data_IF_935207412716
#
_entry.id   IF_935207412716
#
_cell.length_a   1.000
_cell.length_b   1.000
_cell.length_c   1.000
_cell.angle_alpha   90.00
_cell.angle_beta   90.00
_cell.angle_gamma   90.00
#
_symmetry.space_group_name_H-M   'P 1'
#
loop_
_entity.id
_entity.type
_entity.pdbx_description
1 polymer ?
#
# COMPACT_ATOMS: atom_id res chain seq x y z
N UNK A 1 -6.31 5.23 17.60
CA UNK A 1 -7.25 4.29 17.04
C UNK A 1 -8.48 3.85 18.27
N UNK A 2 -8.53 4.50 19.86
CA UNK A 2 -9.03 4.18 20.61
C UNK A 2 -10.86 3.93 20.27
N UNK A 3 -10.85 2.42 20.48
CA UNK A 3 -12.81 2.52 19.64
C UNK A 3 -13.25 2.07 18.40
N UNK A 4 -12.16 2.13 17.71
CA UNK A 4 -11.96 2.28 16.20
C UNK A 4 -12.07 0.47 15.83
N UNK A 5 -13.03 0.28 14.78
CA UNK A 5 -12.76 -0.85 13.73
C UNK A 5 -11.78 -0.24 13.04
N UNK A 6 -10.81 -1.42 12.44
CA UNK A 6 -9.86 -1.01 11.64
C UNK A 6 -10.09 -2.63 10.28
N UNK A 7 -9.65 -2.58 9.30
CA UNK A 7 -9.43 -3.11 8.03
C UNK A 7 -8.01 -3.12 7.55
N UNK A 8 -7.35 -4.06 7.66
CA UNK A 8 -6.03 -4.37 7.14
C UNK A 8 -5.68 -5.31 5.97
N UNK A 9 -5.69 -4.11 4.35
CA UNK A 9 -6.14 -5.04 3.33
C UNK A 9 -4.14 -5.13 2.80
N UNK A 10 -4.05 -6.69 2.66
CA UNK A 10 -2.70 -6.67 2.42
C UNK A 10 -2.10 -6.98 3.65
N UNK A 11 -2.66 -7.47 4.59
CA UNK A 11 -1.94 -7.46 6.37
C UNK A 11 -0.48 -8.31 6.45
N UNK A 12 0.10 -8.77 5.37
CA UNK A 12 1.16 -10.03 5.63
C UNK A 12 1.04 -10.44 6.92
N UNK A 13 2.22 -10.28 7.66
CA UNK A 13 2.13 -10.97 9.01
C UNK A 13 1.73 -10.25 10.01
N UNK A 14 0.70 -9.11 10.02
CA UNK A 14 -0.28 -8.11 10.65
C UNK A 14 0.44 -7.35 11.62
N UNK A 15 1.30 -6.71 11.44
CA UNK A 15 2.37 -5.63 12.16
C UNK A 15 1.20 -4.77 12.22
N UNK A 16 0.39 -4.42 11.35
CA UNK A 16 -0.48 -3.00 11.50
C UNK A 16 -1.58 -3.29 12.04
N UNK A 17 -2.15 -4.36 12.15
CA UNK A 17 -3.13 -5.33 12.97
C UNK A 17 -3.03 -4.61 14.06
N UNK A 18 -1.87 -5.36 15.05
CA UNK A 18 -1.13 -5.91 16.18
C UNK A 18 -1.02 -4.28 16.46
N UNK A 19 -0.48 -3.52 15.81
CA UNK A 19 -0.25 -1.61 16.12
C UNK A 19 -1.36 -1.13 16.32
N UNK A 20 -2.63 -1.25 15.21
CA UNK A 20 -4.10 -0.82 15.86
C UNK A 20 -4.54 -1.52 17.42
N UNK A 21 -3.95 -2.67 17.67
CA UNK A 21 -5.19 -3.16 19.05
C UNK A 21 -3.91 -2.61 19.79
N UNK A 22 -2.71 -2.24 20.03
CA UNK A 22 -2.09 -1.45 20.70
C UNK A 22 -2.79 0.01 20.65
N UNK A 23 -3.07 0.77 19.85
CA UNK A 23 -3.54 2.04 20.24
C UNK A 23 -5.11 1.98 20.04
N UNK A 24 -5.28 0.76 20.61
CA UNK A 24 -7.21 0.76 21.50
C UNK A 24 -8.14 0.51 20.34
N UNK A 25 -7.72 -0.24 18.92
CA UNK A 25 -8.97 -0.40 18.17
C UNK A 25 -9.30 -1.50 19.03
N UNK A 26 -10.91 -1.49 18.82
CA UNK A 26 -11.51 -3.03 19.51
C UNK A 26 -12.49 -3.54 18.63
N UNK A 27 -12.20 -3.32 16.99
CA UNK A 27 -12.46 -4.20 16.01
C UNK A 27 -11.40 -4.18 14.89
N UNK A 28 -10.48 -5.64 14.74
CA UNK A 28 -9.50 -5.35 14.11
C UNK A 28 -9.63 -6.64 12.71
N UNK A 29 -9.72 -6.76 11.24
CA UNK A 29 -9.51 -7.52 10.37
C UNK A 29 -8.46 -7.23 9.62
N UNK A 30 -7.35 -8.25 9.26
CA UNK A 30 -6.22 -8.15 8.47
C UNK A 30 -6.98 -9.33 7.50
N UNK A 31 -6.46 -8.96 6.09
CA UNK A 31 -6.98 -10.08 5.11
C UNK A 31 -5.30 -9.48 4.46
N UNK A 32 -5.20 -10.99 3.65
CA UNK A 32 -3.82 -11.44 2.73
C UNK A 32 -4.40 -12.88 2.29
N UNK A 33 -4.22 -12.32 0.85
CA UNK A 33 -3.93 -13.57 0.05
C UNK A 33 -3.32 -14.83 0.15
N UNK A 34 -2.00 -14.42 1.20
CA UNK A 34 -1.08 -15.87 1.28
C UNK A 34 -1.00 -16.31 2.50
N UNK A 35 -1.64 -17.48 2.24
CA UNK A 35 -2.13 -18.32 3.53
C UNK A 35 -0.99 -18.39 4.47
N UNK A 36 0.65 -18.42 4.35
CA UNK A 36 1.51 -18.50 4.87
C UNK A 36 1.88 -17.30 5.70
N UNK A 37 1.40 -15.83 5.08
CA UNK A 37 1.31 -14.63 5.71
C UNK A 37 0.41 -14.68 6.71
N UNK A 38 -1.06 -14.95 6.75
CA UNK A 38 -1.65 -15.28 7.57
C UNK A 38 -1.39 -15.94 8.99
N UNK A 39 -0.93 -17.66 8.63
CA UNK A 39 -0.02 -18.60 9.55
C UNK A 39 0.75 -17.62 10.41
N UNK A 40 1.83 -16.52 9.33
CA UNK A 40 2.96 -15.78 10.33
C UNK A 40 2.27 -14.74 11.20
N UNK A 41 1.19 -14.05 10.61
CA UNK A 41 0.32 -13.11 11.27
C UNK A 41 0.04 -13.60 12.76
N UNK A 42 -1.00 -14.91 12.73
CA UNK A 42 -1.24 -15.51 13.73
C UNK A 42 -0.66 -15.61 15.13
N UNK A 43 0.76 -15.90 14.32
CA UNK A 43 1.97 -16.81 15.25
C UNK A 43 2.28 -15.34 16.00
N UNK A 44 2.76 -14.39 15.11
CA UNK A 44 3.90 -13.21 15.87
C UNK A 44 2.65 -12.33 16.65
N UNK A 45 1.64 -11.75 15.60
CA UNK A 45 1.19 -10.54 15.58
C UNK A 45 -0.89 -11.15 16.37
N UNK A 46 -1.26 -12.18 16.58
CA UNK A 46 -2.29 -12.15 17.78
C UNK A 46 -2.63 -11.58 18.48
N UNK A 47 -4.01 -11.13 18.74
CA UNK A 47 -4.82 -10.47 19.68
C UNK A 47 -6.16 -10.80 19.76
N UNK A 48 -6.78 -10.46 21.00
CA UNK A 48 -8.15 -10.57 21.25
C UNK A 48 -9.23 -9.72 20.79
N UNK A 49 -8.85 -8.57 19.77
CA UNK A 49 -9.45 -8.17 18.83
C UNK A 49 -9.42 -7.69 17.33
N UNK A 50 -8.13 -9.08 16.94
CA UNK A 50 -7.64 -9.21 15.48
C UNK A 50 -7.96 -10.51 15.00
N UNK A 51 -8.84 -10.17 13.83
CA UNK A 51 -9.36 -11.49 12.87
C UNK A 51 -8.15 -11.75 12.04
N UNK A 52 -8.13 -12.58 11.31
CA UNK A 52 -7.27 -12.69 10.13
C UNK A 52 -7.90 -13.58 9.42
N UNK A 53 -8.23 -13.16 7.90
CA UNK A 53 -8.35 -13.92 7.32
C UNK A 53 -8.04 -14.34 5.57
N UNK A 54 -7.46 -15.44 5.16
CA UNK A 54 -7.39 -15.56 3.95
C UNK A 54 -8.42 -15.23 3.16
N UNK A 55 -7.55 -14.49 2.13
CA UNK A 55 -8.83 -12.95 1.25
C UNK A 55 -7.85 -12.16 0.23
N UNK A 56 -8.24 -12.45 -1.32
CA UNK A 56 -7.50 -11.31 -1.83
C UNK A 56 -8.24 -10.04 -1.43
N UNK A 57 -8.31 -9.00 -2.04
CA UNK A 57 -8.46 -7.73 -2.22
C UNK A 57 -9.97 -7.33 -2.85
N UNK A 58 -9.63 -8.09 -3.91
CA UNK A 58 -10.88 -7.81 -4.94
C UNK A 58 -12.00 -8.74 -4.87
N UNK A 59 -11.69 -9.86 -3.90
CA UNK A 59 -12.66 -10.94 -3.31
C UNK A 59 -13.56 -10.76 -2.26
N UNK A 60 -12.72 -9.61 -1.03
CA UNK A 60 -13.61 -9.53 -0.06
C UNK A 60 -14.73 -8.37 -0.14
N UNK A 61 -15.82 -8.34 0.38
CA UNK A 61 -17.19 -8.47 -0.10
C UNK A 61 -17.35 -6.83 0.64
N UNK A 62 -16.31 -5.94 1.38
CA UNK A 62 -16.80 -4.62 1.84
C UNK A 62 -17.97 -4.45 2.24
N UNK A 63 -18.62 -4.47 3.39
CA UNK A 63 -19.95 -4.86 3.57
C UNK A 63 -19.72 -2.86 4.31
N UNK A 64 -20.94 -2.53 3.46
CA UNK A 64 -21.13 -0.90 3.85
C UNK A 64 -21.37 -0.40 5.30
N UNK A 65 -20.07 0.95 5.31
CA UNK A 65 -20.30 1.40 7.01
C UNK A 65 -19.83 0.75 7.97
N UNK A 66 -18.58 -0.12 7.63
CA UNK A 66 -18.48 -1.32 8.58
C UNK A 66 -17.26 -0.49 8.88
N UNK A 67 -16.24 0.18 8.80
CA UNK A 67 -14.58 0.23 9.20
C UNK A 67 -15.10 1.90 9.61
N UNK A 68 -13.77 2.74 10.61
CA UNK A 68 -13.97 3.60 11.51
C UNK A 68 -12.43 3.96 10.33
N UNK A 69 -11.32 3.02 9.81
CA UNK A 69 -10.32 3.10 9.07
C UNK A 69 -10.07 1.86 8.11
N UNK A 70 -9.57 2.29 7.61
CA UNK A 70 -8.94 1.55 6.12
C UNK A 70 -7.50 1.58 5.81
N UNK A 71 -6.69 0.34 6.32
CA UNK A 71 -5.51 0.40 5.93
C UNK A 71 -4.56 -0.56 4.20
N UNK A 72 -3.96 0.22 3.86
CA UNK A 72 -3.00 -0.89 3.35
C UNK A 72 -1.88 -0.65 2.99
N UNK A 73 -0.85 -1.31 3.19
CA UNK A 73 0.58 -0.95 2.95
C UNK A 73 1.30 -1.84 1.87
N UNK A 74 1.85 -1.71 0.70
CA UNK A 74 2.71 -2.35 0.51
C UNK A 74 1.88 -3.18 -0.06
N UNK A 75 0.36 -3.31 -0.75
CA UNK A 75 -0.07 -4.38 -1.57
C UNK A 75 -1.34 -3.77 -2.58
N UNK A 76 -0.82 -2.62 -3.06
CA UNK A 76 -2.36 -2.08 -4.13
C UNK A 76 -1.61 -1.79 -5.36
N UNK A 77 -0.46 -1.95 -5.07
CA UNK A 77 0.94 -2.15 -6.63
C UNK A 77 0.42 -3.37 -7.35
N UNK A 78 -0.51 -4.26 -6.48
CA UNK A 78 -0.65 -6.20 -7.08
C UNK A 78 -1.88 -5.55 -7.82
N UNK A 79 -2.86 -4.61 -7.85
CA UNK A 79 -4.15 -4.75 -8.42
C UNK A 79 -4.39 -4.36 -9.28
N UNK A 80 -4.88 -4.68 -10.34
CA UNK A 80 -5.32 -4.62 -12.28
C UNK A 80 -6.25 -3.34 -11.66
N UNK A 81 -7.54 -3.19 -11.50
CA UNK A 81 -8.34 -2.09 -11.27
C UNK A 81 -8.22 -1.69 -9.71
N UNK A 82 -7.10 -0.67 -9.39
CA UNK A 82 -7.40 -0.02 -8.22
C UNK A 82 -8.14 0.94 -7.68
N UNK A 83 -9.02 1.43 -8.93
CA UNK A 83 -10.48 2.47 -8.76
C UNK A 83 -11.76 1.60 -8.22
N UNK A 84 -11.56 0.76 -8.94
CA UNK A 84 -12.35 -0.58 -7.74
C UNK A 84 -12.51 -0.64 -6.61
N UNK A 85 -11.45 -0.83 -6.62
CA UNK A 85 -10.63 -1.21 -4.85
C UNK A 85 -11.43 0.03 -3.99
N UNK A 86 -11.37 1.33 -4.83
CA UNK A 86 -11.18 2.99 -3.87
C UNK A 86 -12.78 2.60 -4.39
N UNK A 87 -13.80 2.43 -4.82
CA UNK A 87 -15.02 1.81 -4.38
C UNK A 87 -15.53 1.55 -3.93
N UNK A 88 -15.05 0.09 -4.00
CA UNK A 88 -15.24 -1.05 -1.96
C UNK A 88 -14.84 -0.58 -1.23
N UNK A 89 -13.23 0.47 -0.80
CA UNK A 89 -13.02 0.80 0.42
C UNK A 89 -14.17 1.94 0.74
N UNK A 90 -14.22 3.03 -0.30
CA UNK A 90 -15.05 4.03 -0.20
C UNK A 90 -16.48 3.69 0.76
N UNK A 91 -17.14 2.72 0.19
CA UNK A 91 -18.77 2.34 0.16
C UNK A 91 -18.78 1.41 2.04
N UNK A 92 -17.42 0.96 2.21
CA UNK A 92 -17.11 -0.22 3.58
C UNK A 92 -16.85 0.71 4.29
N UNK A 93 -16.08 1.76 4.45
CA UNK A 93 -15.81 3.02 5.62
C UNK A 93 -17.45 3.83 5.90
N UNK A 94 -17.03 4.06 6.86
CA UNK A 94 -18.29 4.63 7.86
C UNK A 94 -18.21 6.28 7.13
N UNK A 95 -19.27 7.24 7.52
CA UNK A 95 -19.06 8.61 7.15
C UNK A 95 -17.99 9.37 8.06
N UNK A 96 -16.65 9.85 7.40
CA UNK A 96 -15.91 10.20 7.85
C UNK A 96 -14.31 9.27 8.01
N UNK A 97 -15.28 8.27 7.86
CA UNK A 97 -14.11 6.92 7.98
C UNK A 97 -12.92 7.44 6.82
N UNK A 98 -11.62 6.96 7.88
CA UNK A 98 -10.26 7.23 7.07
C UNK A 98 -9.95 5.78 5.89
N UNK A 99 -9.17 6.45 4.86
CA UNK A 99 -8.27 5.23 3.86
C UNK A 99 -6.98 5.87 4.62
N UNK A 100 -6.20 4.91 4.85
CA UNK A 100 -4.63 5.09 4.78
C UNK A 100 -4.33 4.25 3.79
N UNK A 101 -2.99 4.30 2.92
CA UNK A 101 -2.08 3.82 2.15
C UNK A 101 -0.97 3.82 1.70
N UNK A 102 0.00 3.25 1.48
CA UNK A 102 1.00 3.25 0.85
C UNK A 102 1.49 2.10 -0.21
N UNK A 103 1.89 3.04 -1.25
CA UNK A 103 1.79 2.02 -2.53
C UNK A 103 3.10 2.54 -3.14
N UNK A 104 3.56 1.56 -4.13
CA UNK A 104 4.82 2.27 -4.82
C UNK A 104 4.85 2.90 -5.96
N UNK A 105 5.69 3.86 -5.68
CA UNK A 105 5.56 5.35 -6.53
C UNK A 105 4.91 4.87 -8.17
N UNK A 106 4.59 5.77 -8.64
CA UNK A 106 4.47 5.67 -10.29
C UNK A 106 5.27 5.53 -11.39
N UNK A 107 6.57 6.45 -10.44
CA UNK A 107 7.88 7.03 -11.02
C UNK A 107 8.51 5.30 -10.76
N UNK A 108 8.56 4.78 -9.41
CA UNK A 108 9.35 3.39 -9.37
C UNK A 108 8.65 2.31 -10.80
N UNK A 109 7.52 2.33 -10.53
CA UNK A 109 6.76 0.93 -11.15
C UNK A 109 6.69 1.36 -12.77
N UNK A 110 7.12 2.89 -12.99
CA UNK A 110 7.39 3.07 -14.36
C UNK A 110 8.84 2.76 -14.84
N UNK A 111 9.72 2.50 -14.19
CA UNK A 111 10.90 2.29 -13.88
C UNK A 111 11.62 0.40 -15.04
N UNK A 112 12.38 1.12 -16.05
CA UNK A 112 12.88 0.12 -16.22
C UNK A 112 13.78 -1.35 -15.80
N UNK A 113 12.85 -2.19 -15.58
CA UNK A 113 13.23 -3.45 -14.83
C UNK A 113 13.34 -3.39 -13.24
N UNK A 114 12.78 -2.08 -13.05
CA UNK A 114 12.78 -1.74 -11.74
C UNK A 114 14.11 -1.58 -10.72
N UNK A 115 15.11 -1.28 -11.76
CA UNK A 115 16.39 -0.68 -11.11
C UNK A 115 17.22 0.00 -11.96
N UNK A 116 18.66 0.65 -11.08
CA UNK A 116 19.27 1.64 -11.87
C UNK A 116 19.82 1.57 -12.72
N UNK A 117 20.55 2.22 -13.78
CA UNK A 117 21.00 2.03 -14.88
C UNK A 117 22.75 2.34 -14.14
N UNK A 118 23.45 1.83 -14.14
CA UNK A 118 24.83 1.71 -14.08
C UNK A 118 26.09 2.06 -15.08
N UNK A 119 27.08 2.94 -14.49
CA UNK A 119 28.59 2.83 -15.42
C UNK A 119 28.90 1.79 -14.90
N UNK A 120 30.06 1.38 -16.14
CA UNK A 120 30.74 0.78 -15.74
C UNK A 120 31.69 -0.10 -14.49
N UNK A 121 31.91 1.39 -13.76
CA UNK A 121 32.60 0.67 -12.30
C UNK A 121 31.45 0.42 -11.22
N UNK A 122 29.81 0.40 -11.66
CA UNK A 122 29.15 -0.64 -10.98
C UNK A 122 28.16 0.65 -10.06
N UNK A 123 28.70 1.25 -10.34
CA UNK A 123 27.63 3.22 -9.46
C UNK A 123 26.17 3.37 -10.09
N UNK A 124 25.28 3.48 -9.53
CA UNK A 124 24.24 4.45 -9.93
C UNK A 124 24.30 5.37 -10.87
N UNK A 125 23.97 5.40 -12.15
CA UNK A 125 24.25 6.40 -12.91
C UNK A 125 22.51 7.43 -12.82
N UNK A 126 21.72 6.68 -12.95
CA UNK A 126 19.71 7.15 -13.26
C UNK A 126 19.04 6.03 -12.85
N UNK A 127 18.00 6.50 -12.67
CA UNK A 127 16.90 5.53 -12.49
C UNK A 127 15.99 6.14 -14.24
N UNK A 128 16.42 4.92 -15.14
CA UNK A 128 15.41 4.96 -16.39
C UNK A 128 13.95 4.75 -16.32
N UNK A 129 13.23 5.99 -16.35
CA UNK A 129 11.39 5.66 -16.92
C UNK A 129 11.10 6.00 -18.02
N UNK A 130 10.08 4.30 -18.28
CA UNK A 130 9.62 4.47 -19.81
C UNK A 130 8.36 3.92 -19.68
N UNK A 131 7.25 4.06 -20.53
CA UNK A 131 6.26 3.86 -20.85
C UNK A 131 5.29 4.30 -19.42
N UNK A 132 5.10 5.30 -19.28
CA UNK A 132 4.68 6.15 -18.06
C UNK A 132 3.58 6.49 -17.72
N UNK A 133 2.75 6.25 -19.66
CA UNK A 133 1.21 6.30 -20.10
C UNK A 133 0.59 4.99 -20.11
N UNK A 134 1.69 4.00 -20.01
CA UNK A 134 1.22 2.51 -20.59
C UNK A 134 0.92 1.53 -19.47
N UNK A 135 -0.60 1.83 -18.65
CA UNK A 135 -0.48 1.44 -17.81
C UNK A 135 -0.70 -0.42 -17.66
N UNK A 136 -0.78 -1.17 -16.51
CA UNK A 136 -1.00 -2.33 -16.34
C UNK A 136 0.46 -3.00 -15.97
N UNK A 137 0.31 -4.33 -16.66
CA UNK A 137 1.09 -5.58 -15.95
C UNK A 137 3.08 -5.24 -16.26
N UNK A 138 3.90 -5.21 -15.28
CA UNK A 138 5.25 -4.69 -14.92
C UNK A 138 5.42 -6.43 -14.05
N UNK A 139 6.50 -6.73 -14.74
CA UNK A 139 7.29 -8.19 -14.78
C UNK A 139 8.51 -7.29 -13.84
N UNK A 140 8.95 -7.83 -12.49
CA UNK A 140 9.79 -7.34 -11.86
C UNK A 140 10.35 -8.91 -10.81
N UNK A 141 11.86 -8.46 -10.74
CA UNK A 141 12.57 -9.49 -9.71
C UNK A 141 12.62 -8.79 -8.75
N UNK A 142 12.19 -9.31 -7.39
CA UNK A 142 11.98 -8.65 -5.86
C UNK A 142 12.15 -9.57 -4.93
N UNK A 143 13.14 -9.91 -3.76
CA UNK A 143 13.52 -10.56 -2.77
C UNK A 143 13.67 -11.81 -3.71
N UNK A 144 14.34 -12.25 -4.46
CA UNK A 144 14.73 -13.47 -5.19
C UNK A 144 13.74 -14.17 -6.10
N UNK A 145 12.46 -13.28 -6.23
CA UNK A 145 11.19 -13.88 -7.01
C UNK A 145 11.24 -13.18 -8.21
N UNK A 146 10.35 -13.88 -8.89
CA UNK A 146 9.74 -12.85 -10.05
C UNK A 146 8.69 -12.52 -9.67
N UNK A 147 8.03 -11.74 -9.77
CA UNK A 147 6.49 -10.83 -9.48
C UNK A 147 5.80 -9.79 -10.62
N UNK A 148 4.64 -10.07 -10.43
CA UNK A 148 4.06 -9.29 -11.61
C UNK A 148 3.12 -8.05 -10.51
N UNK A 149 3.52 -6.82 -10.89
CA UNK A 149 3.43 -5.52 -10.50
C UNK A 149 2.15 -4.89 -11.34
N UNK A 150 1.01 -3.85 -11.02
CA UNK A 150 0.03 -3.06 -11.92
C UNK A 150 0.79 -1.54 -11.90
N UNK A 151 1.41 -1.41 -12.72
CA UNK A 151 1.65 0.33 -12.70
C UNK A 151 0.38 1.46 -13.11
N UNK A 152 0.10 1.79 -12.15
CA UNK A 152 -0.88 2.86 -11.91
C UNK A 152 -0.25 4.54 -12.59
N UNK A 153 -0.78 5.13 -13.41
CA UNK A 153 -0.31 6.93 -12.91
C UNK A 153 -0.57 7.50 -11.92
N UNK A 154 0.17 8.35 -11.79
CA UNK A 154 -0.44 9.03 -10.14
C UNK A 154 -1.78 9.92 -10.07
N UNK A 155 -2.12 10.18 -11.96
CA UNK A 155 -3.16 10.80 -12.37
C UNK A 155 -4.56 9.54 -11.67
N UNK A 156 -4.45 8.66 -11.99
CA UNK A 156 -5.35 7.68 -11.77
C UNK A 156 -5.65 6.93 -10.41
N UNK A 157 -4.40 7.35 -9.74
CA UNK A 157 -4.38 7.30 -8.42
C UNK A 157 -5.01 8.23 -8.01
N UNK A 158 -4.90 9.39 -7.54
CA UNK A 158 -5.56 10.58 -7.18
C UNK A 158 -6.86 10.83 -7.84
N UNK A 159 -7.12 11.21 -8.92
CA UNK A 159 -8.28 11.45 -9.74
C UNK A 159 -8.67 9.96 -9.10
N UNK A 160 -8.72 8.79 -9.20
CA UNK A 160 -9.61 7.32 -8.85
C UNK A 160 -9.91 8.08 -7.47
N UNK A 161 -9.35 8.41 -6.19
CA UNK A 161 -9.99 8.67 -4.91
C UNK A 161 -10.78 9.93 -5.12
N UNK A 162 -10.79 10.81 -5.85
CA UNK A 162 -10.91 12.23 -5.68
C UNK A 162 -12.70 12.30 -6.44
N UNK A 163 -12.45 11.13 -7.50
CA UNK A 163 -13.98 10.70 -8.12
C UNK A 163 -14.80 10.03 -7.40
N UNK A 164 -14.68 8.49 -6.49
CA UNK A 164 -15.00 8.64 -5.99
C UNK A 164 -15.16 9.25 -4.41
N UNK A 165 -15.39 9.89 -4.13
CA UNK A 165 -15.82 10.81 -2.89
C UNK A 165 -15.01 10.98 -1.75
N UNK A 166 -13.59 10.60 -1.79
CA UNK A 166 -12.67 10.93 -0.91
C UNK A 166 -12.20 12.15 -0.58
N UNK A 167 -11.67 13.08 -0.05
CA UNK A 167 -11.13 13.97 0.39
C UNK A 167 -9.62 13.54 0.61
N UNK A 168 -8.63 14.38 -0.08
CA UNK A 168 -7.58 14.09 0.39
C UNK A 168 -7.03 14.75 1.32
N UNK A 169 -5.99 14.67 2.21
CA UNK A 169 -5.68 14.99 3.30
C UNK A 169 -4.29 15.20 3.57
N UNK A 170 -3.77 13.78 3.23
CA UNK A 170 -2.11 14.26 2.55
C UNK A 170 -1.49 13.21 1.82
N UNK A 171 -0.89 13.54 0.99
CA UNK A 171 -0.29 12.87 -0.38
C UNK A 171 1.14 13.27 -0.07
N UNK A 172 1.95 12.25 0.23
CA UNK A 172 3.29 12.20 0.36
C UNK A 172 3.73 11.16 -0.35
N UNK A 173 5.12 11.59 -0.94
CA UNK A 173 6.38 11.03 -1.67
C UNK A 173 7.46 10.84 -0.73
N UNK A 174 7.25 9.39 -0.01
CA UNK A 174 8.43 9.78 1.52
C UNK A 174 9.61 9.49 1.12
N UNK A 175 10.56 10.45 1.95
CA UNK A 175 12.00 10.31 1.81
C UNK A 175 12.32 9.48 2.48
N UNK A 176 13.93 9.05 2.71
CA UNK A 176 14.55 7.80 3.62
C UNK A 176 14.83 8.82 4.97
N UNK A 177 14.56 8.40 5.75
CA UNK A 177 14.93 9.20 7.38
C UNK A 177 15.94 9.40 7.44
N UNK A 178 16.35 10.96 7.79
CA UNK A 178 17.78 11.31 7.89
C UNK A 178 18.73 10.32 8.92
N UNK A 179 18.24 9.42 9.70
CA UNK A 179 18.88 8.88 10.82
C UNK A 179 19.32 7.13 9.90
N UNK A 180 18.89 7.22 8.60
CA UNK A 180 19.31 6.01 7.53
C UNK A 180 20.37 6.13 6.38
N UNK A 181 20.58 7.63 6.38
CA UNK A 181 21.71 8.63 5.58
C UNK A 181 23.06 7.70 5.44
N UNK A 182 23.34 6.84 6.56
CA UNK A 182 24.76 6.51 6.83
C UNK A 182 24.53 4.83 6.18
N UNK A 183 23.52 4.68 6.22
CA UNK A 183 23.22 2.88 5.61
C UNK A 183 23.62 3.10 3.77
N UNK A 184 24.47 2.40 3.50
CA UNK A 184 25.19 2.32 1.36
C UNK A 184 23.58 2.02 0.79
N UNK A 185 23.59 3.50 -0.09
CA UNK A 185 22.51 3.33 -0.65
C UNK A 185 21.97 4.25 -0.65
N UNK A 186 21.40 5.02 0.43
CA UNK A 186 20.21 5.66 1.25
C UNK A 186 20.43 7.08 0.43
N UNK A 187 21.38 7.68 0.06
CA UNK A 187 21.45 8.68 -1.00
C UNK A 187 21.09 8.95 -1.73
N UNK A 188 21.04 7.74 -2.83
CA UNK A 188 20.33 7.13 -3.94
C UNK A 188 19.03 7.45 -4.33
N UNK A 189 18.28 6.94 -2.66
CA UNK A 189 17.19 6.88 -2.43
C UNK A 189 16.37 8.53 -2.73
N UNK A 190 17.13 9.26 -2.28
CA UNK A 190 16.06 10.36 -2.51
C UNK A 190 16.44 10.81 -3.94
N UNK A 191 17.27 10.47 -5.02
CA UNK A 191 16.98 10.54 -5.98
C UNK A 191 15.94 10.39 -7.29
N UNK A 192 14.83 9.52 -6.74
CA UNK A 192 13.46 9.39 -7.04
C UNK A 192 12.84 8.49 -5.95
N UNK A 193 11.20 9.08 -6.30
CA UNK A 193 10.49 8.67 -5.33
C UNK A 193 10.18 6.74 -4.77
N UNK A 194 10.44 6.45 -4.39
CA UNK A 194 9.82 5.20 -4.37
C UNK A 194 8.39 4.97 -3.50
N UNK A 195 7.95 5.43 -2.83
CA UNK A 195 6.64 5.00 -1.99
C UNK A 195 5.80 6.33 -2.39
N UNK A 196 4.31 6.23 -2.32
CA UNK A 196 3.54 7.68 -1.91
C UNK A 196 2.43 6.99 -0.98
N UNK A 197 2.17 8.19 -0.47
CA UNK A 197 1.61 7.65 1.21
C UNK A 197 0.31 8.50 0.93
N UNK A 198 -0.61 7.91 1.22
CA UNK A 198 -1.98 9.15 0.97
C UNK A 198 -2.59 8.70 2.42
N UNK A 199 -3.41 9.74 2.67
CA UNK A 199 -4.43 9.30 3.92
C UNK A 199 -5.56 10.66 3.03
N UNK A 200 -6.75 9.58 2.77
CA UNK A 200 -7.66 10.24 2.19
C UNK A 200 -9.45 10.08 3.57
N UNK A 201 -10.28 10.78 3.79
CA UNK A 201 -11.55 10.40 4.47
C UNK A 201 -12.88 10.86 3.83
N UNK A 202 -13.63 9.82 3.94
CA UNK A 202 -14.58 9.32 2.79
C UNK A 202 -15.61 10.46 3.53
N UNK A 203 -16.39 11.07 2.03
CA UNK A 203 -17.47 12.33 2.11
C UNK A 203 -18.79 11.87 2.01
N UNK A 204 -19.19 11.08 2.79
CA UNK A 204 -20.41 10.37 3.03
C UNK A 204 -21.79 11.73 3.47
#
# INVERSE_FOLDING_TARGET
LEGKSVLDLGCGYGWHCKFAEEQGATKILGIDLSKKMIEEAQKRNSGNQIEYRISGLEEYDYPENEWDCVISNLALHYIEDIVEIFQKVYRTLKPGGIFLFNIEHPVFTAGVGQDWIYTDDGKPQYWAIDNYFITGERNTHFLGCDVVKQHHTLTQIIMGLLNNGFELKVVEEAEPPKEMMDIPGMEDELRRPMMLLVKAIAKK
#
